data_IF_123404440962
#
_entry.id   IF_123404440962
#
_cell.length_a   1.000
_cell.length_b   1.000
_cell.length_c   1.000
_cell.angle_alpha   90.00
_cell.angle_beta   90.00
_cell.angle_gamma   90.00
#
_symmetry.space_group_name_H-M   'P 1'
#
loop_
_entity.id
_entity.type
_entity.pdbx_description
1 polymer ?
#
# COMPACT_ATOMS: atom_id res chain seq x y z
N UNK A 1 17.91 16.02 2.55
CA UNK A 1 16.04 16.29 2.52
C UNK A 1 15.55 16.89 3.77
N UNK A 2 14.72 17.25 3.77
CA UNK A 2 14.15 17.88 5.49
C UNK A 2 12.79 17.02 4.89
N UNK A 3 12.63 15.76 5.96
CA UNK A 3 11.29 15.47 6.11
C UNK A 3 10.25 16.34 6.63
N UNK A 4 8.98 16.34 5.65
CA UNK A 4 7.86 17.22 5.38
C UNK A 4 7.38 16.51 6.19
N UNK A 5 7.20 15.68 7.96
CA UNK A 5 6.10 15.21 8.39
C UNK A 5 7.17 15.85 10.12
N UNK A 6 8.05 15.79 10.17
CA UNK A 6 8.84 15.72 11.41
C UNK A 6 9.54 16.75 11.43
N UNK A 7 9.96 17.78 10.39
CA UNK A 7 10.83 18.87 10.12
C UNK A 7 11.94 18.52 10.70
N UNK A 8 12.75 17.51 10.36
CA UNK A 8 14.55 16.99 10.68
C UNK A 8 15.05 16.91 9.27
N UNK A 9 15.72 16.82 9.09
CA UNK A 9 16.98 17.16 7.87
C UNK A 9 17.64 15.70 8.07
N UNK A 10 17.74 14.84 7.08
CA UNK A 10 18.35 13.70 7.17
C UNK A 10 18.73 13.61 5.81
N UNK A 11 19.56 12.63 5.56
CA UNK A 11 19.96 12.09 4.08
C UNK A 11 19.48 11.49 3.24
N UNK A 12 19.69 11.65 2.07
CA UNK A 12 18.30 11.86 0.88
C UNK A 12 17.87 9.89 0.75
N UNK A 13 16.85 9.86 1.00
CA UNK A 13 16.23 8.83 1.24
C UNK A 13 14.81 8.42 1.00
N UNK A 14 14.49 8.09 -0.32
CA UNK A 14 13.41 8.24 -1.27
C UNK A 14 11.78 7.46 -0.57
N UNK A 15 12.40 6.70 0.10
CA UNK A 15 11.36 5.20 0.56
C UNK A 15 10.95 6.23 2.21
N UNK A 16 11.56 6.40 2.79
CA UNK A 16 11.01 6.99 4.04
C UNK A 16 12.04 7.81 5.32
N UNK A 17 11.47 8.36 6.36
CA UNK A 17 11.96 8.80 7.11
C UNK A 17 12.71 8.05 7.82
N UNK A 18 14.22 8.17 8.26
CA UNK A 18 14.88 7.57 9.07
C UNK A 18 14.67 7.86 10.55
N UNK A 19 13.92 9.40 10.88
CA UNK A 19 14.00 8.99 12.15
C UNK A 19 12.20 8.82 12.65
N UNK A 20 11.20 9.25 11.87
CA UNK A 20 10.18 8.58 12.49
C UNK A 20 9.37 8.09 11.08
N UNK A 21 9.70 7.21 10.46
CA UNK A 21 9.63 6.46 9.23
C UNK A 21 8.29 7.12 8.61
N UNK A 22 8.12 7.84 8.42
CA UNK A 22 7.47 8.60 7.58
C UNK A 22 7.37 8.34 5.80
N UNK A 23 6.76 6.94 5.08
CA UNK A 23 6.83 7.08 4.01
C UNK A 23 5.94 8.40 3.44
N UNK A 24 6.84 9.00 2.07
CA UNK A 24 5.50 9.76 1.73
C UNK A 24 5.48 9.41 0.10
N UNK A 25 6.03 7.93 -0.13
CA UNK A 25 6.08 7.29 -1.23
C UNK A 25 4.41 6.47 -1.04
N UNK A 26 3.61 6.17 -1.57
CA UNK A 26 3.07 4.80 -1.58
C UNK A 26 3.38 3.93 -2.43
N UNK A 27 3.14 2.93 -1.57
CA UNK A 27 3.81 0.74 -1.75
C UNK A 27 3.06 0.84 -2.86
N UNK A 28 3.32 1.27 -4.26
CA UNK A 28 2.52 0.51 -4.98
C UNK A 28 2.69 -1.39 -5.31
N UNK A 29 1.11 -1.48 -4.99
CA UNK A 29 0.63 -2.90 -4.61
C UNK A 29 0.35 -3.20 -6.56
N UNK A 30 0.71 -4.46 -7.02
CA UNK A 30 0.21 -4.76 -8.40
C UNK A 30 -1.66 -4.84 -8.32
N UNK A 31 -1.72 -4.63 -7.17
CA UNK A 31 -3.52 -4.79 -6.84
C UNK A 31 -4.17 -3.26 -6.10
N UNK A 32 -4.98 -2.69 -6.30
CA UNK A 32 -5.38 -1.75 -5.52
C UNK A 32 -5.41 -1.53 -3.84
N UNK A 33 -4.56 -0.88 -3.78
CA UNK A 33 -4.45 -0.80 -1.71
C UNK A 33 -5.81 -1.04 -1.49
N UNK A 34 -5.58 -1.56 -0.63
CA UNK A 34 -6.45 -1.93 0.73
C UNK A 34 -7.81 -2.75 0.69
N UNK A 35 -8.00 -3.68 -0.53
CA UNK A 35 -9.43 -4.41 -0.23
C UNK A 35 -10.27 -4.20 -0.21
N UNK A 36 -10.85 -2.55 -0.02
CA UNK A 36 -11.75 -1.95 -0.21
C UNK A 36 -12.09 -1.59 -1.69
N UNK A 37 -11.19 -1.37 -2.38
CA UNK A 37 -11.97 -0.36 -3.88
C UNK A 37 -12.33 -1.17 -5.22
N UNK A 38 -12.26 -3.03 -5.05
CA UNK A 38 -12.31 -3.36 -6.70
C UNK A 38 -12.42 -4.92 -6.48
N UNK A 39 -12.97 -5.42 -5.33
CA UNK A 39 -12.71 -7.17 -4.65
C UNK A 39 -14.27 -7.26 -4.49
N UNK A 40 -15.21 -7.13 -5.37
CA UNK A 40 -16.31 -7.17 -5.05
C UNK A 40 -16.16 -8.19 -6.18
N UNK A 41 -16.46 -9.89 -5.02
CA UNK A 41 -16.89 -11.00 -5.15
C UNK A 41 -18.07 -11.73 -6.41
N UNK A 42 -18.73 -10.80 -6.20
CA UNK A 42 -19.77 -10.48 -7.15
C UNK A 42 -19.64 -10.46 -8.67
N UNK A 43 -18.55 -9.76 -8.73
CA UNK A 43 -18.48 -8.89 -9.67
C UNK A 43 -17.12 -9.80 -10.07
N UNK A 44 -16.59 -10.24 -9.52
CA UNK A 44 -15.39 -11.04 -10.00
C UNK A 44 -15.47 -12.21 -11.03
N UNK A 45 -15.00 -12.30 -11.96
CA UNK A 45 -14.72 -13.59 -12.86
C UNK A 45 -14.65 -14.85 -12.27
N UNK A 46 -15.35 -15.65 -12.79
CA UNK A 46 -15.47 -17.57 -11.53
C UNK A 46 -14.45 -17.63 -12.20
N UNK A 47 -13.49 -17.49 -13.32
CA UNK A 47 -12.14 -18.19 -13.82
C UNK A 47 -10.92 -17.35 -12.36
N UNK A 48 -10.78 -16.45 -12.16
CA UNK A 48 -10.21 -15.73 -10.83
C UNK A 48 -9.77 -16.93 -10.15
N UNK A 49 -8.48 -17.60 -10.27
CA UNK A 49 -8.31 -18.46 -9.40
C UNK A 49 -8.02 -18.08 -7.43
N UNK A 50 -8.45 -16.64 -7.09
CA UNK A 50 -8.01 -15.84 -6.20
C UNK A 50 -9.58 -15.54 -5.50
N UNK A 51 -10.60 -15.90 -6.34
CA UNK A 51 -12.46 -15.57 -5.63
C UNK A 51 -12.54 -16.42 -4.58
N UNK A 52 -12.37 -17.46 -4.40
CA UNK A 52 -12.06 -18.40 -3.49
C UNK A 52 -11.30 -18.50 -2.77
N UNK A 53 -10.41 -18.25 -2.89
CA UNK A 53 -8.91 -18.36 -2.12
C UNK A 53 -8.62 -16.84 -0.71
N UNK A 54 -8.48 -17.09 0.26
CA UNK A 54 -8.28 -16.48 1.33
C UNK A 54 -9.23 -15.51 1.91
N UNK A 55 -10.79 -16.03 1.39
CA UNK A 55 -12.11 -15.76 2.34
C UNK A 55 -12.22 -16.22 3.87
N UNK A 56 -10.94 -15.65 4.49
CA UNK A 56 -11.40 -15.56 6.43
C UNK A 56 -11.66 -15.14 6.94
N UNK A 57 -12.91 -14.94 7.84
CA UNK A 57 -13.43 -14.05 8.76
C UNK A 57 -12.87 -13.13 9.38
#
# INVERSE_FOLDING_TARGET
MICGACSREQNYRPDDCAFCGHSFVSKNSGFWEGGKGTRDKTRMSRKDPRKYKRVNV
#
